data_IF_290241478108
#
_entry.id   IF_290241478108
#
_cell.length_a   1.000
_cell.length_b   1.000
_cell.length_c   1.000
_cell.angle_alpha   90.00
_cell.angle_beta   90.00
_cell.angle_gamma   90.00
#
_symmetry.space_group_name_H-M   'P 1'
#
loop_
_entity.id
_entity.type
_entity.pdbx_description
1 polymer ?
#
# COMPACT_ATOMS: atom_id res chain seq x y z
N UNK A 1 17.55 -7.12 -0.29
CA UNK A 1 16.94 -6.36 -1.02
C UNK A 1 17.32 -5.12 -0.41
N UNK A 2 17.98 -3.92 -1.11
CA UNK A 2 19.22 -2.65 -0.74
C UNK A 2 17.57 -1.89 -0.30
N UNK A 3 17.05 -0.79 1.19
CA UNK A 3 16.06 -0.34 1.23
C UNK A 3 16.50 1.36 1.23
N UNK A 4 16.43 1.61 -0.06
CA UNK A 4 15.94 3.03 -0.36
C UNK A 4 14.70 3.97 -0.03
N UNK A 5 15.07 4.87 1.16
CA UNK A 5 13.73 6.02 1.16
C UNK A 5 14.04 7.46 0.69
N UNK A 6 13.16 7.55 -0.31
CA UNK A 6 13.48 8.88 -1.29
C UNK A 6 12.80 10.16 -0.86
N UNK A 7 12.80 10.94 -1.62
CA UNK A 7 11.74 12.10 -1.56
C UNK A 7 10.64 12.04 -2.49
N UNK A 8 9.33 12.26 -1.81
CA UNK A 8 8.02 12.27 -2.83
C UNK A 8 8.16 12.95 -4.49
N UNK A 9 7.97 11.73 -5.01
CA UNK A 9 7.84 11.57 -6.49
C UNK A 9 6.62 12.24 -6.89
N UNK A 10 6.03 12.99 -7.65
CA UNK A 10 4.94 13.60 -7.81
C UNK A 10 4.41 12.56 -8.94
N UNK A 11 5.41 11.92 -9.80
CA UNK A 11 4.57 11.03 -10.73
C UNK A 11 4.47 10.00 -10.30
N UNK A 12 4.61 9.77 -9.13
CA UNK A 12 4.14 8.15 -8.05
C UNK A 12 2.14 8.25 -8.43
N UNK A 13 1.59 9.21 -8.77
CA UNK A 13 0.13 9.13 -8.98
C UNK A 13 -0.23 8.42 -10.51
N UNK A 14 0.79 8.88 -11.58
CA UNK A 14 0.67 8.44 -13.01
C UNK A 14 1.27 7.25 -12.84
N UNK A 15 2.29 6.53 -12.35
CA UNK A 15 2.46 5.12 -11.52
C UNK A 15 0.96 4.06 -11.71
N UNK A 16 0.97 4.60 -10.53
CA UNK A 16 -0.51 4.06 -10.07
C UNK A 16 -1.81 4.45 -10.84
N UNK A 17 -1.90 5.57 -11.61
CA UNK A 17 -3.05 5.93 -12.74
C UNK A 17 -3.18 5.08 -14.15
N UNK A 18 -1.73 4.71 -14.43
CA UNK A 18 -1.33 3.61 -15.24
C UNK A 18 -1.67 2.14 -14.64
N UNK A 19 -0.91 1.24 -13.59
CA UNK A 19 -1.12 0.37 -13.24
C UNK A 19 -2.86 -0.12 -12.82
N UNK A 20 -3.58 0.94 -12.22
CA UNK A 20 -4.88 0.91 -12.14
C UNK A 20 -5.47 0.53 -13.57
N UNK A 21 -5.27 0.87 -14.62
CA UNK A 21 -5.72 0.91 -15.82
C UNK A 21 -5.41 -0.38 -16.48
N UNK A 22 -4.57 -1.47 -16.44
CA UNK A 22 -3.90 -2.58 -16.25
C UNK A 22 -4.91 -3.69 -15.16
N UNK A 23 -4.77 -3.45 -14.20
CA UNK A 23 -5.55 -4.23 -13.13
C UNK A 23 -7.33 -3.90 -13.64
N UNK A 24 -7.77 -2.69 -14.00
CA UNK A 24 -9.43 -2.77 -14.21
C UNK A 24 -9.58 -3.55 -15.60
N UNK A 25 -8.50 -3.56 -16.30
CA UNK A 25 -8.45 -4.02 -17.65
C UNK A 25 -8.85 -6.20 -17.22
N UNK A 26 -8.00 -6.29 -15.94
CA UNK A 26 -8.20 -7.68 -15.95
C UNK A 26 -9.46 -8.10 -15.02
N UNK A 27 -9.90 -7.11 -13.91
CA UNK A 27 -10.81 -7.82 -13.14
C UNK A 27 -12.14 -7.39 -13.75
N UNK A 28 -12.41 -6.25 -14.24
CA UNK A 28 -13.70 -6.21 -15.24
C UNK A 28 -14.41 -5.59 -14.35
N UNK A 29 -15.45 -6.34 -14.11
CA UNK A 29 -17.05 -6.20 -13.37
C UNK A 29 -16.55 -6.92 -11.12
N UNK A 30 -15.35 -7.84 -11.34
CA UNK A 30 -14.99 -7.98 -10.37
C UNK A 30 -14.40 -7.22 -9.40
N UNK A 31 -13.82 -6.20 -9.76
CA UNK A 31 -13.17 -4.58 -9.21
C UNK A 31 -14.27 -4.10 -8.80
N UNK A 32 -14.85 -3.66 -7.64
CA UNK A 32 -15.84 -2.48 -7.00
C UNK A 32 -15.18 -1.35 -7.26
N UNK A 33 -13.59 -1.25 -6.72
CA UNK A 33 -12.63 0.32 -6.52
C UNK A 33 -11.35 -0.15 -5.98
N UNK A 34 -10.69 1.14 -6.36
CA UNK A 34 -9.07 0.85 -6.68
C UNK A 34 -8.85 2.28 -5.71
N UNK A 35 -7.71 2.16 -5.02
CA UNK A 35 -7.18 3.57 -4.33
C UNK A 35 -5.58 3.01 -4.25
N UNK A 36 -4.97 3.80 -4.73
CA UNK A 36 -3.47 4.48 -4.67
C UNK A 36 -3.39 4.69 -3.03
N UNK A 37 -2.73 3.86 -2.33
CA UNK A 37 -2.89 3.99 -0.31
C UNK A 37 -0.89 3.77 -0.59
N UNK A 38 -0.91 3.24 0.56
CA UNK A 38 0.91 3.53 1.05
C UNK A 38 1.29 5.03 1.21
N UNK A 39 3.07 4.97 1.44
CA UNK A 39 3.15 5.94 1.86
C UNK A 39 3.45 6.65 0.12
N UNK A 40 3.91 6.45 -0.92
CA UNK A 40 3.41 7.13 -2.20
C UNK A 40 2.15 8.09 -2.35
N UNK A 41 1.47 7.59 -1.94
CA UNK A 41 0.48 8.53 -2.31
C UNK A 41 -0.18 9.18 -1.22
N UNK A 42 1.24 9.81 -0.30
CA UNK A 42 0.83 11.33 0.38
C UNK A 42 1.88 11.66 -0.37
N UNK A 43 1.34 12.97 -0.67
CA UNK A 43 1.89 14.56 -1.08
C UNK A 43 3.24 14.57 0.07
N UNK A 44 4.33 14.91 -0.77
CA UNK A 44 5.55 15.18 0.44
C UNK A 44 6.32 14.34 1.04
N UNK A 45 6.01 12.52 1.81
CA UNK A 45 6.04 12.44 1.74
C UNK A 45 7.27 11.28 1.58
N UNK A 46 8.11 11.13 1.99
CA UNK A 46 9.38 10.51 1.91
C UNK A 46 9.19 8.98 2.15
N UNK A 47 9.63 8.42 1.28
CA UNK A 47 9.18 6.77 0.87
C UNK A 47 10.07 5.95 0.17
N UNK A 48 10.09 4.46 0.78
CA UNK A 48 10.40 3.60 -0.60
C UNK A 48 9.61 3.93 -2.30
N UNK A 49 9.88 3.81 -3.20
CA UNK A 49 9.41 4.21 -4.70
C UNK A 49 8.81 2.83 -4.72
N UNK A 50 8.14 2.48 -4.10
CA UNK A 50 6.93 0.89 -3.87
C UNK A 50 5.44 1.93 -4.19
N UNK A 51 4.77 1.72 -5.40
CA UNK A 51 3.07 1.80 -5.10
C UNK A 51 2.21 0.75 -5.07
N UNK A 52 1.81 1.06 -3.61
CA UNK A 52 0.85 0.52 -2.56
C UNK A 52 -0.63 0.59 -3.25
N UNK A 53 -1.31 -0.01 -3.97
CA UNK A 53 -2.67 0.00 -4.56
C UNK A 53 -3.47 -1.06 -3.62
N UNK A 54 -4.66 -0.34 -2.89
CA UNK A 54 -5.70 -0.73 -2.27
C UNK A 54 -6.71 -1.71 -3.46
N UNK A 55 -7.13 -2.88 -3.67
CA UNK A 55 -8.73 -3.34 -4.58
C UNK A 55 -9.61 -3.58 -3.71
N UNK A 56 -10.74 -3.44 -4.22
CA UNK A 56 -11.93 -3.72 -3.08
C UNK A 56 -12.71 -4.38 -4.61
N UNK A 57 -12.89 -6.01 -4.29
CA UNK A 57 -13.57 -6.65 -4.57
C UNK A 57 -14.93 -7.33 -4.55
N UNK A 58 -15.54 -7.55 -5.42
CA UNK A 58 -16.88 -8.28 -4.94
C UNK A 58 -16.93 -9.77 -3.81
N UNK A 59 -16.17 -10.87 -4.62
CA UNK A 59 -15.55 -11.77 -4.08
C UNK A 59 -14.23 -12.30 -4.03
N UNK A 60 -13.57 -12.17 -2.69
CA UNK A 60 -12.24 -12.10 -2.97
C UNK A 60 -11.58 -13.33 -3.45
N UNK A 61 -12.44 -14.40 -3.01
CA UNK A 61 -11.45 -15.85 -3.65
C UNK A 61 -11.80 -16.42 -5.18
N UNK A 62 -12.63 -15.26 -5.93
CA UNK A 62 -12.45 -15.21 -7.43
C UNK A 62 -11.36 -15.12 -7.91
N UNK A 63 -10.39 -14.27 -6.89
CA UNK A 63 -8.83 -13.57 -7.64
C UNK A 63 -8.21 -14.47 -7.75
N UNK A 64 -8.04 -15.64 -7.53
CA UNK A 64 -7.33 -16.56 -7.74
C UNK A 64 -7.83 -17.36 -9.03
N UNK A 65 -8.37 -17.06 -9.36
CA UNK A 65 -9.03 -17.46 -10.58
C UNK A 65 -7.97 -16.00 -11.68
N UNK A 66 -7.69 -15.40 -11.07
CA UNK A 66 -6.75 -14.01 -11.77
C UNK A 66 -5.68 -13.97 -11.87
N UNK A 67 -4.74 -15.64 -11.49
CA UNK A 67 -3.32 -15.52 -10.70
C UNK A 67 -2.90 -15.25 -12.40
N UNK A 68 -2.86 -16.29 -13.55
CA UNK A 68 -2.43 -16.27 -15.07
C UNK A 68 -2.20 -14.68 -15.71
N UNK A 69 -3.45 -14.19 -15.46
CA UNK A 69 -3.56 -12.54 -15.68
C UNK A 69 -2.77 -11.78 -15.03
N UNK A 70 -2.34 -11.99 -13.74
CA UNK A 70 -1.41 -11.00 -12.95
C UNK A 70 -0.19 -11.79 -13.01
N UNK A 71 -0.07 -12.61 -13.16
CA UNK A 71 1.57 -13.26 -13.55
C UNK A 71 1.92 -12.36 -15.09
N UNK A 72 0.95 -12.46 -16.20
CA UNK A 72 1.70 -11.85 -17.44
C UNK A 72 1.76 -10.27 -17.30
N UNK A 73 1.12 -9.85 -16.10
CA UNK A 73 1.70 -8.46 -15.79
C UNK A 73 2.60 -7.80 -15.17
N UNK A 74 3.12 -9.54 -14.68
CA UNK A 74 4.21 -9.00 -13.68
C UNK A 74 4.24 -9.64 -12.52
N UNK A 75 3.29 -9.84 -11.68
CA UNK A 75 2.66 -9.95 -10.56
C UNK A 75 3.16 -11.59 -10.33
N UNK A 76 3.85 -12.13 -8.66
CA UNK A 76 3.86 -12.65 -8.07
C UNK A 76 2.50 -12.62 -6.91
N UNK A 77 2.07 -14.02 -7.58
CA UNK A 77 0.85 -14.06 -6.62
C UNK A 77 1.22 -14.53 -5.06
N UNK A 78 1.21 -14.00 -3.78
CA UNK A 78 1.35 -14.38 -2.69
C UNK A 78 -0.02 -15.36 -1.88
N UNK A 79 -1.07 -14.98 -2.46
CA UNK A 79 -2.34 -15.65 -1.44
C UNK A 79 -2.64 -14.51 -0.46
N UNK A 80 -2.75 -14.80 0.52
CA UNK A 80 -3.18 -14.39 2.07
C UNK A 80 -1.56 -13.61 2.46
N UNK A 81 -1.12 -14.50 2.31
CA UNK A 81 0.38 -13.85 2.83
C UNK A 81 0.40 -13.21 4.53
N UNK A 82 -0.16 -13.70 5.46
CA UNK A 82 -0.07 -13.77 6.64
C UNK A 82 -1.45 -12.72 7.02
N UNK A 83 -2.44 -12.03 6.23
CA UNK A 83 -3.25 -11.26 6.50
C UNK A 83 -4.82 -11.87 5.95
N UNK A 84 -5.03 -12.70 6.97
CA UNK A 84 -6.92 -13.12 6.77
C UNK A 84 -7.36 -12.58 5.62
N UNK A 85 -8.15 -13.09 4.67
CA UNK A 85 -9.07 -12.81 3.61
C UNK A 85 -8.35 -11.43 2.81
N UNK A 86 -6.87 -11.43 2.59
CA UNK A 86 -6.44 -10.60 1.49
C UNK A 86 -5.89 -11.43 1.11
N UNK A 87 -5.99 -11.03 -0.92
CA UNK A 87 -4.96 -11.50 -1.56
C UNK A 87 -3.88 -10.26 -2.05
N UNK A 88 -3.03 -11.02 -1.87
CA UNK A 88 -1.62 -10.25 -2.14
C UNK A 88 -0.66 -9.96 -3.41
N UNK A 89 -0.52 -9.33 -4.11
CA UNK A 89 0.34 -9.55 -5.21
C UNK A 89 1.53 -8.31 -5.26
N UNK A 90 2.59 -8.99 -5.95
CA UNK A 90 3.71 -7.95 -5.52
C UNK A 90 4.69 -7.72 -7.17
N UNK A 91 4.83 -6.91 -7.42
CA UNK A 91 5.81 -7.01 -9.42
C UNK A 91 7.26 -6.42 -8.82
N UNK A 92 8.10 -6.79 -9.90
CA UNK A 92 9.43 -5.91 -9.59
C UNK A 92 10.35 -6.41 -9.33
N UNK A 93 10.49 -8.03 -8.23
CA UNK A 93 11.53 -8.57 -7.85
C UNK A 93 11.63 -8.12 -7.19
N UNK A 94 13.48 -8.22 -6.98
CA UNK A 94 14.43 -7.72 -5.75
C UNK A 94 14.58 -6.30 -6.24
N UNK A 95 13.89 -5.62 -7.40
CA UNK A 95 13.36 -4.09 -7.50
C UNK A 95 12.31 -4.20 -7.40
N UNK A 96 11.66 -4.35 -6.00
CA UNK A 96 10.00 -4.21 -6.08
C UNK A 96 9.76 -2.80 -6.71
N UNK A 97 8.33 -2.45 -7.34
CA UNK A 97 7.79 -1.64 -7.58
C UNK A 97 6.73 -1.29 -7.28
N UNK A 98 5.52 -2.26 -7.05
CA UNK A 98 4.22 -2.66 -7.19
C UNK A 98 3.91 -3.48 -5.96
N UNK A 99 3.06 -3.26 -5.42
CA UNK A 99 1.86 -4.36 -4.32
C UNK A 99 0.53 -3.82 -4.21
N UNK A 100 -0.23 -5.17 -4.54
CA UNK A 100 -1.58 -5.12 -4.64
C UNK A 100 -1.74 -5.84 -3.01
N UNK A 101 -2.74 -5.06 -2.37
CA UNK A 101 -3.48 -5.40 -1.47
C UNK A 101 -5.28 -5.30 -1.85
N UNK A 102 -5.41 -7.00 -2.15
CA UNK A 102 -7.03 -7.40 -2.26
C UNK A 102 -7.75 -7.80 -1.60
N UNK A 103 -9.14 -7.18 -1.30
CA UNK A 103 -9.94 -7.62 0.18
C UNK A 103 -11.53 -7.03 -0.59
N UNK A 104 -11.96 -8.20 -0.22
CA UNK A 104 -13.49 -7.94 -0.47
C UNK A 104 -14.02 -6.67 -0.06
N UNK A 105 -15.33 -6.51 -0.71
CA UNK A 105 -16.06 -5.15 -0.48
C UNK A 105 -16.29 -5.27 1.34
N UNK A 106 -16.59 -6.06 1.95
CA UNK A 106 -17.31 -6.16 3.17
C UNK A 106 -16.01 -6.52 4.04
N UNK A 107 -14.95 -6.56 4.08
CA UNK A 107 -14.02 -6.09 4.76
C UNK A 107 -13.43 -4.77 5.27
N UNK A 108 -14.60 -4.14 6.08
CA UNK A 108 -14.57 -2.46 6.40
C UNK A 108 -13.09 -2.41 7.20
N UNK A 109 -13.00 -3.62 7.89
CA UNK A 109 -11.67 -3.39 8.66
C UNK A 109 -10.38 -2.65 8.21
N UNK A 110 -9.75 -3.47 7.13
CA UNK A 110 -8.89 -3.48 6.37
C UNK A 110 -8.61 -2.13 5.25
N UNK A 111 -9.99 -2.34 4.92
CA UNK A 111 -10.30 -1.05 3.61
C UNK A 111 -9.79 0.01 4.59
N UNK A 112 -11.17 0.38 5.57
CA UNK A 112 -11.14 1.47 5.97
C UNK A 112 -9.60 1.93 6.70
N UNK A 113 -8.52 0.81 7.30
CA UNK A 113 -7.42 0.80 7.79
C UNK A 113 -6.51 1.70 7.24
N UNK A 114 -6.35 1.12 5.67
CA UNK A 114 -5.80 1.51 4.82
C UNK A 114 -6.14 3.29 4.30
N UNK A 115 -7.31 3.20 3.65
CA UNK A 115 -7.51 4.04 3.56
C UNK A 115 -7.70 5.78 4.44
N UNK A 116 -7.67 5.65 5.62
CA UNK A 116 -7.90 6.68 6.67
C UNK A 116 -6.38 6.59 7.30
N UNK A 117 -5.64 5.80 7.55
CA UNK A 117 -4.12 5.87 7.21
C UNK A 117 -3.58 7.39 6.12
N UNK A 118 -3.94 6.86 5.09
CA UNK A 118 -3.43 8.04 3.64
C UNK A 118 -3.91 9.13 4.05
N UNK A 119 -5.32 9.00 4.26
CA UNK A 119 -6.14 10.45 4.30
C UNK A 119 -5.43 11.16 5.50
N UNK A 120 -5.72 10.61 6.54
CA UNK A 120 -4.76 11.75 7.65
C UNK A 120 -3.32 11.97 7.86
N UNK A 121 -2.56 11.08 7.11
CA UNK A 121 -1.17 11.60 6.54
C UNK A 121 -1.43 13.23 5.55
N UNK A 122 -2.14 12.72 4.88
CA UNK A 122 -2.38 14.16 3.66
C UNK A 122 -2.84 15.05 4.33
N UNK A 123 -3.50 15.00 5.47
CA UNK A 123 -4.09 16.13 6.27
C UNK A 123 -3.02 16.42 7.70
N UNK A 124 -2.22 15.56 7.69
CA UNK A 124 -1.19 16.06 8.78
C UNK A 124 0.13 16.60 8.24
N UNK A 125 0.98 17.37 7.76
CA UNK A 125 1.79 17.03 7.11
C UNK A 125 3.05 17.13 8.09
N UNK A 126 2.79 17.42 9.06
CA UNK A 126 3.95 17.51 10.97
C UNK A 126 3.95 15.94 10.71
N UNK A 127 2.96 15.11 10.82
CA UNK A 127 2.83 13.93 11.06
C UNK A 127 3.81 12.98 10.08
N UNK A 128 2.92 13.72 8.98
CA UNK A 128 3.85 12.85 7.54
C UNK A 128 5.19 13.42 7.37
N UNK A 129 5.71 14.56 7.80
CA UNK A 129 7.21 14.59 7.90
C UNK A 129 7.90 14.06 8.75
N UNK A 130 7.29 14.19 10.24
CA UNK A 130 8.24 12.90 11.28
C UNK A 130 8.04 11.38 10.71
N UNK A 131 6.97 10.82 10.13
CA UNK A 131 6.90 9.46 9.72
C UNK A 131 7.99 9.39 8.61
N UNK A 132 8.39 10.55 7.58
CA UNK A 132 9.39 10.57 6.54
C UNK A 132 10.90 10.70 7.29
N UNK A 133 10.86 10.97 8.21
CA UNK A 133 12.59 11.12 8.89
C UNK A 133 12.57 9.95 9.85
N UNK A 134 11.55 9.19 10.04
CA UNK A 134 11.65 7.84 10.69
C UNK A 134 12.09 6.79 9.82
N UNK A 135 11.30 6.82 8.98
CA UNK A 135 12.03 5.75 7.83
C UNK A 135 13.03 6.30 7.44
N UNK A 136 13.61 7.50 7.27
CA UNK A 136 14.66 7.52 6.33
C UNK A 136 16.39 7.55 7.66
N UNK A 137 15.61 7.35 8.72
CA UNK A 137 16.77 6.73 9.97
C UNK A 137 16.77 5.73 9.54
N UNK A 138 15.70 4.39 9.54
CA UNK A 138 15.69 3.20 9.73
C UNK A 138 16.35 2.71 8.43
N UNK A 139 15.69 3.47 7.40
CA UNK A 139 17.02 2.82 6.17
C UNK A 139 18.37 2.93 5.92
N UNK A 140 18.42 4.26 6.68
CA UNK A 140 20.76 4.46 7.17
C UNK A 140 20.62 3.03 8.19
N UNK A 141 20.00 2.40 9.02
CA UNK A 141 20.53 1.54 10.05
C UNK A 141 20.37 0.46 9.63
N UNK A 142 19.33 -0.09 8.76
CA UNK A 142 19.16 -1.43 8.44
C UNK A 142 19.03 -1.77 6.96
N UNK A 143 20.00 -1.14 6.18
CA UNK A 143 19.48 -0.97 4.64
C UNK A 143 19.28 -2.46 4.24
N UNK A 144 19.77 -3.44 4.81
CA UNK A 144 19.62 -4.73 3.93
C UNK A 144 18.89 -5.59 4.99
N UNK A 145 18.01 -5.08 5.84
CA UNK A 145 16.78 -6.09 6.53
C UNK A 145 15.62 -5.37 6.68
N UNK A 146 15.37 -5.75 5.94
CA UNK A 146 13.33 -5.42 5.76
C UNK A 146 12.71 -5.64 7.08
N UNK A 147 12.63 -6.86 7.53
CA UNK A 147 12.31 -7.06 9.13
C UNK A 147 12.43 -6.19 9.79
N UNK A 148 13.95 -6.10 10.50
CA UNK A 148 13.96 -4.45 11.10
C UNK A 148 13.74 -3.34 10.93
N UNK A 149 13.85 -2.89 9.45
CA UNK A 149 13.27 -1.66 8.86
C UNK A 149 11.29 -1.45 8.97
N UNK A 150 10.78 -3.05 9.28
CA UNK A 150 9.88 -3.05 9.19
C UNK A 150 8.98 -2.79 10.97
N UNK A 151 10.01 -3.90 11.58
CA UNK A 151 9.81 -3.32 13.24
C UNK A 151 9.78 -2.38 13.74
N UNK A 152 11.12 -1.69 12.90
CA UNK A 152 11.54 -0.13 13.29
C UNK A 152 10.81 0.78 13.45
N UNK A 153 9.42 0.76 12.20
CA UNK A 153 8.36 2.09 12.66
C UNK A 153 6.56 1.38 13.03
N UNK A 154 6.73 0.25 13.18
CA UNK A 154 5.67 -0.31 13.48
C UNK A 154 4.62 0.05 14.42
N UNK A 155 5.45 0.23 15.64
CA UNK A 155 5.09 1.08 16.83
C UNK A 155 4.21 2.34 16.35
N UNK A 156 4.80 3.13 15.51
CA UNK A 156 4.80 4.65 15.03
C UNK A 156 3.55 4.48 13.84
N UNK A 157 3.25 3.44 13.07
CA UNK A 157 2.08 3.29 11.81
C UNK A 157 1.27 2.85 12.32
N UNK A 158 1.01 1.65 13.90
CA UNK A 158 0.45 1.63 14.34
C UNK A 158 -0.76 2.95 15.71
N UNK A 159 0.07 3.54 16.22
CA UNK A 159 -0.02 4.93 16.34
C UNK A 159 -0.99 5.76 15.75
N UNK A 160 -0.67 5.51 14.51
CA UNK A 160 -1.29 6.79 13.29
C UNK A 160 -1.98 5.98 13.10
N UNK A 161 -2.14 5.01 12.73
CA UNK A 161 -3.26 4.24 12.17
C UNK A 161 -4.98 4.76 13.20
N UNK A 162 -4.39 4.09 14.86
CA UNK A 162 -5.48 4.27 15.36
C UNK A 162 -5.69 5.98 15.45
N UNK A 163 -4.90 6.95 15.64
CA UNK A 163 -5.22 8.60 15.46
C UNK A 163 -6.20 8.51 14.37
N UNK A 164 -6.03 7.70 12.97
CA UNK A 164 -6.15 7.99 11.73
C UNK A 164 -7.76 7.82 11.63
N UNK A 165 -7.96 6.40 12.24
CA UNK A 165 -9.29 6.04 12.31
C UNK A 165 -10.34 6.75 13.65
N UNK A 166 -9.93 7.66 14.39
CA UNK A 166 -10.56 8.12 15.56
C UNK A 166 -10.62 9.75 15.11
N UNK A 167 -9.66 10.21 13.67
CA UNK A 167 -10.09 10.99 12.69
C UNK A 167 -11.30 10.90 11.78
N UNK A 168 -11.14 9.26 11.19
CA UNK A 168 -12.05 9.23 10.58
C UNK A 168 -13.42 9.33 10.34
N UNK A 169 -13.89 9.26 12.13
CA UNK A 169 -15.14 9.46 12.36
C UNK A 169 -15.48 10.90 12.97
N UNK A 170 -14.48 11.75 12.99
CA UNK A 170 -14.63 12.60 13.68
C UNK A 170 -14.99 14.12 12.90
N UNK A 171 -13.68 13.83 11.66
CA UNK A 171 -13.81 15.23 10.89
C UNK A 171 -13.70 14.66 9.38
N UNK A 172 -14.09 13.48 8.87
CA UNK A 172 -13.87 12.89 7.71
C UNK A 172 -15.57 13.11 6.85
#
# INVERSE_FOLDING_TARGET
>A
MNITVVEHNPNWKEEYLKEEREIKEILQDELVNSFHIGSTSVPGLKAKPIIDILLVVHEINKLDNYSTPFEQLGYEVMGEFGICGRRYFRKGGSNRTHHIHAFQYNNFQEIERHLSFRDYLCHHPEISKDYGALKSELAKKYPDDIERYGDGKDDFVKNVEKQALIWHWTMR
#
